data_IF_289829710478
#
_entry.id   IF_289829710478
#
_cell.length_a   1.000
_cell.length_b   1.000
_cell.length_c   1.000
_cell.angle_alpha   90.00
_cell.angle_beta   90.00
_cell.angle_gamma   90.00
#
_symmetry.space_group_name_H-M   'P 1'
#
loop_
_entity.id
_entity.type
_entity.pdbx_description
1 polymer ?
#
# COMPACT_ATOMS: atom_id res chain seq x y z
N UNK A 1 26.67 -22.58 -11.76
CA UNK A 1 26.31 -22.17 -10.04
C UNK A 1 25.34 -21.72 -9.91
N UNK A 2 24.11 -21.73 -9.40
CA UNK A 2 23.28 -20.93 -8.59
C UNK A 2 23.96 -19.70 -7.62
N UNK A 3 23.39 -18.54 -7.93
CA UNK A 3 24.14 -17.72 -7.12
C UNK A 3 23.19 -18.36 -5.79
N UNK A 4 24.05 -18.98 -4.79
CA UNK A 4 23.42 -19.04 -3.42
C UNK A 4 22.73 -17.77 -2.79
N UNK A 5 21.95 -17.99 -2.62
CA UNK A 5 21.06 -17.01 -1.88
C UNK A 5 21.71 -16.76 -0.76
N UNK A 6 22.24 -15.44 -0.24
CA UNK A 6 22.39 -14.70 1.06
C UNK A 6 21.96 -15.00 2.46
N UNK A 7 21.04 -15.53 2.49
CA UNK A 7 19.82 -15.74 3.36
C UNK A 7 20.58 -16.97 4.32
N UNK A 8 21.15 -16.84 5.58
CA UNK A 8 21.97 -17.06 6.70
C UNK A 8 20.61 -18.63 7.02
N UNK A 9 20.96 -19.49 7.54
CA UNK A 9 20.05 -20.05 8.41
C UNK A 9 19.63 -19.86 9.88
N UNK A 10 18.35 -19.45 9.78
CA UNK A 10 17.81 -19.07 10.80
C UNK A 10 16.67 -19.54 11.66
N UNK A 11 16.28 -19.64 12.66
CA UNK A 11 15.18 -20.05 13.10
C UNK A 11 14.41 -19.34 13.71
N UNK A 12 12.98 -18.97 13.93
CA UNK A 12 12.12 -18.14 14.35
C UNK A 12 11.21 -18.63 15.81
N UNK A 13 11.80 -18.80 17.22
CA UNK A 13 11.04 -19.46 18.35
C UNK A 13 9.74 -19.33 18.71
N UNK A 14 9.40 -20.16 19.06
CA UNK A 14 7.72 -19.49 20.29
C UNK A 14 6.78 -18.89 19.83
N UNK A 15 6.88 -18.11 18.95
CA UNK A 15 6.15 -17.45 17.80
C UNK A 15 4.69 -17.54 17.33
N UNK A 16 3.97 -16.57 17.64
CA UNK A 16 2.57 -16.83 17.17
C UNK A 16 2.51 -16.90 15.29
N UNK A 17 2.16 -17.85 14.94
CA UNK A 17 2.15 -18.16 13.07
C UNK A 17 0.74 -17.14 12.59
N UNK A 18 1.01 -16.78 11.78
CA UNK A 18 -0.05 -16.18 10.85
C UNK A 18 0.38 -16.23 9.25
N UNK A 19 0.09 -17.65 8.71
CA UNK A 19 0.80 -18.13 7.77
C UNK A 19 -0.07 -17.12 5.94
N UNK A 20 -0.87 -16.49 6.56
CA UNK A 20 -2.04 -15.77 5.17
C UNK A 20 -2.78 -16.70 4.46
N UNK A 21 -2.90 -18.07 4.74
CA UNK A 21 -3.46 -18.95 4.55
C UNK A 21 -5.38 -18.32 5.06
N UNK A 22 -5.42 -17.49 6.02
CA UNK A 22 -7.12 -17.99 6.34
C UNK A 22 -7.38 -18.51 7.36
N UNK A 23 -6.48 -19.44 7.62
CA UNK A 23 -6.45 -20.30 9.30
C UNK A 23 -6.10 -20.01 10.42
N UNK A 24 -7.10 -20.77 11.27
CA UNK A 24 -6.43 -19.92 12.69
C UNK A 24 -5.07 -19.93 12.94
N UNK A 25 -4.75 -18.37 13.65
CA UNK A 25 -3.07 -18.44 14.61
C UNK A 25 -2.58 -19.99 15.12
N UNK A 26 -1.84 -20.16 15.13
CA UNK A 26 -1.00 -21.05 15.62
C UNK A 26 0.68 -20.69 16.76
N UNK A 27 1.02 -21.22 17.73
CA UNK A 27 2.21 -21.49 17.70
C UNK A 27 2.86 -22.17 17.06
N UNK A 28 3.95 -21.70 17.04
CA UNK A 28 4.89 -22.62 16.49
C UNK A 28 6.66 -21.78 16.07
N UNK A 29 7.50 -22.72 16.09
CA UNK A 29 8.94 -22.07 15.14
C UNK A 29 8.87 -21.98 13.71
N UNK A 30 9.51 -21.05 13.29
CA UNK A 30 9.79 -21.45 11.54
C UNK A 30 11.42 -21.68 11.33
N UNK A 31 11.73 -22.39 10.95
CA UNK A 31 12.83 -23.31 10.30
C UNK A 31 13.10 -22.43 8.79
N UNK A 32 14.54 -21.77 8.62
CA UNK A 32 14.53 -20.98 7.50
C UNK A 32 16.22 -21.53 7.00
N UNK A 33 16.17 -22.37 5.95
CA UNK A 33 17.44 -23.00 5.39
C UNK A 33 17.78 -22.53 3.96
N UNK A 34 18.65 -21.89 3.44
CA UNK A 34 19.04 -21.41 2.36
C UNK A 34 18.01 -20.31 1.89
N UNK A 35 17.44 -19.60 2.68
CA UNK A 35 16.57 -18.73 1.90
C UNK A 35 15.25 -18.94 1.98
N UNK A 36 14.98 -20.32 2.39
CA UNK A 36 13.42 -20.68 1.99
C UNK A 36 13.28 -21.27 3.57
N UNK A 37 11.73 -20.73 3.14
CA UNK A 37 11.03 -21.92 5.04
C UNK A 37 10.83 -23.18 4.16
N UNK A 38 11.92 -23.91 5.69
CA UNK A 38 11.49 -24.97 5.46
C UNK A 38 10.51 -26.33 6.23
N UNK A 39 10.45 -25.70 7.39
CA UNK A 39 9.56 -26.40 8.32
C UNK A 39 8.50 -25.12 9.40
N UNK A 40 7.69 -25.27 9.37
CA UNK A 40 6.64 -24.25 10.27
C UNK A 40 6.41 -25.45 11.02
N UNK A 41 6.80 -25.08 12.50
CA UNK A 41 6.04 -26.32 13.80
C UNK A 41 7.35 -26.13 14.54
N UNK A 42 7.55 -27.36 15.63
CA UNK A 42 8.44 -27.34 16.32
C UNK A 42 9.83 -27.56 15.93
N UNK A 43 10.88 -26.34 16.22
CA UNK A 43 12.44 -26.80 15.80
C UNK A 43 12.86 -28.13 16.87
N UNK A 44 13.87 -28.65 16.38
CA UNK A 44 14.23 -29.73 17.21
C UNK A 44 15.82 -28.88 17.71
N UNK A 45 16.56 -29.78 19.23
CA UNK A 45 17.16 -28.88 19.20
C UNK A 45 18.62 -28.86 18.44
N UNK A 46 18.88 -30.16 17.95
CA UNK A 46 20.57 -30.03 16.41
C UNK A 46 20.00 -28.84 15.38
N UNK A 47 18.80 -28.78 15.11
CA UNK A 47 18.29 -27.47 13.88
C UNK A 47 18.48 -26.06 15.13
N UNK A 48 18.03 -25.97 15.99
CA UNK A 48 17.96 -24.45 16.93
C UNK A 48 19.83 -24.58 17.17
N UNK A 49 20.73 -25.03 17.33
CA UNK A 49 22.42 -25.34 17.87
C UNK A 49 22.96 -24.91 16.78
N UNK A 50 22.47 -25.50 15.60
CA UNK A 50 22.73 -25.09 14.03
C UNK A 50 22.71 -23.60 13.36
N UNK A 51 21.49 -23.20 13.54
CA UNK A 51 21.00 -21.67 12.74
C UNK A 51 21.29 -20.97 13.81
N UNK A 52 21.10 -19.15 13.30
CA UNK A 52 20.66 -18.30 14.28
C UNK A 52 19.32 -18.15 14.17
N UNK A 53 19.21 -17.93 15.95
CA UNK A 53 17.93 -17.83 16.48
C UNK A 53 17.46 -16.29 16.46
N UNK A 54 16.42 -16.19 16.27
CA UNK A 54 15.42 -15.28 16.89
C UNK A 54 13.75 -15.44 18.16
N UNK A 55 14.22 -15.10 19.11
CA UNK A 55 13.27 -15.11 20.07
C UNK A 55 11.85 -14.33 19.86
N UNK A 56 10.67 -15.17 19.33
CA UNK A 56 9.20 -14.53 18.98
C UNK A 56 8.93 -15.25 19.85
N UNK A 57 9.10 -15.25 21.31
CA UNK A 57 8.18 -15.55 22.07
C UNK A 57 6.80 -14.35 22.51
N UNK A 58 5.76 -14.42 22.68
CA UNK A 58 4.72 -13.22 22.63
C UNK A 58 4.26 -12.29 21.09
N UNK A 59 4.90 -12.71 19.98
CA UNK A 59 5.45 -11.80 18.95
C UNK A 59 4.43 -12.93 18.02
N UNK A 60 4.09 -12.17 16.69
CA UNK A 60 3.01 -12.58 15.57
C UNK A 60 4.53 -13.09 14.22
N UNK A 61 4.45 -14.22 14.18
CA UNK A 61 5.31 -14.58 12.91
C UNK A 61 4.59 -14.54 11.92
N UNK A 62 4.59 -13.74 10.59
CA UNK A 62 4.15 -13.54 9.18
C UNK A 62 4.64 -13.52 8.44
N UNK A 63 4.12 -13.99 6.79
CA UNK A 63 5.01 -13.43 5.46
C UNK A 63 4.91 -12.20 5.41
N UNK A 64 6.32 -11.67 4.97
CA UNK A 64 6.51 -10.31 4.86
C UNK A 64 5.36 -9.18 3.98
N UNK A 65 5.49 -8.55 3.89
CA UNK A 65 4.13 -7.62 3.19
C UNK A 65 4.50 -7.62 1.90
N UNK A 66 3.39 -7.90 0.97
CA UNK A 66 3.75 -7.39 -0.03
C UNK A 66 2.74 -6.08 -0.49
N UNK A 67 3.98 -4.87 -0.71
CA UNK A 67 3.01 -3.94 -1.12
C UNK A 67 2.89 -3.36 -2.53
N UNK A 68 1.34 -3.99 -3.11
CA UNK A 68 1.22 -4.07 -4.26
C UNK A 68 1.38 -2.66 -5.27
N UNK A 69 1.16 -1.31 -4.49
CA UNK A 69 1.15 0.09 -5.49
C UNK A 69 2.36 1.12 -4.61
N UNK A 70 3.31 0.72 -4.91
CA UNK A 70 4.17 1.75 -4.83
C UNK A 70 4.69 2.82 -6.31
N UNK A 71 5.62 3.73 -5.67
CA UNK A 71 6.61 4.13 -6.63
C UNK A 71 8.05 4.50 -6.33
N UNK A 72 8.28 3.45 -5.79
CA UNK A 72 9.83 3.34 -5.50
C UNK A 72 10.84 3.06 -6.77
N UNK A 73 10.52 2.74 -7.68
CA UNK A 73 10.82 2.72 -9.40
C UNK A 73 12.35 3.34 -9.29
N UNK A 74 12.02 4.66 -8.77
CA UNK A 74 13.05 5.71 -8.49
C UNK A 74 14.18 5.63 -7.06
N UNK A 75 13.25 5.18 -6.06
CA UNK A 75 13.78 5.18 -4.82
C UNK A 75 15.01 4.20 -5.02
N UNK A 76 14.54 3.08 -5.22
CA UNK A 76 15.75 1.74 -5.44
C UNK A 76 17.02 2.51 -6.11
N UNK A 77 17.07 3.23 -6.68
CA UNK A 77 18.05 3.42 -7.77
C UNK A 77 19.26 4.27 -6.59
N UNK A 78 19.30 4.92 -5.29
CA UNK A 78 19.82 5.60 -4.72
C UNK A 78 19.35 5.18 -2.98
N UNK A 79 18.36 4.21 -2.50
CA UNK A 79 17.86 3.37 -1.61
C UNK A 79 17.25 1.94 -1.95
N UNK A 80 18.63 1.36 -2.29
CA UNK A 80 18.46 -0.27 -2.49
C UNK A 80 17.77 -0.75 -1.87
N UNK A 81 17.40 -0.24 -0.34
CA UNK A 81 16.79 -1.15 0.93
C UNK A 81 15.39 -0.54 0.76
N UNK A 82 14.80 0.28 0.18
CA UNK A 82 13.43 0.89 0.68
C UNK A 82 13.24 0.74 2.02
N UNK A 83 14.21 2.11 2.58
CA UNK A 83 14.25 2.02 3.79
C UNK A 83 12.82 2.61 4.56
N UNK A 84 12.34 2.87 4.17
CA UNK A 84 10.80 3.22 4.25
C UNK A 84 9.84 2.03 4.71
N UNK A 85 9.93 1.11 3.61
CA UNK A 85 9.16 -0.01 4.01
C UNK A 85 9.33 -1.21 4.48
N UNK A 86 10.62 -1.75 4.96
CA UNK A 86 11.54 -2.55 5.92
C UNK A 86 10.38 -1.95 7.40
N UNK A 87 10.10 -0.97 7.93
CA UNK A 87 10.00 -0.51 9.02
C UNK A 87 8.60 -0.95 9.51
N UNK A 88 7.91 -1.42 8.10
CA UNK A 88 6.26 -1.53 7.92
C UNK A 88 6.30 -2.79 7.79
N UNK A 89 7.23 -3.45 7.79
CA UNK A 89 7.46 -5.05 7.50
C UNK A 89 6.90 -5.35 5.96
N UNK A 90 7.53 -4.63 5.23
CA UNK A 90 7.74 -5.02 3.73
C UNK A 90 8.68 -5.42 3.09
N UNK A 91 8.41 -6.75 2.60
CA UNK A 91 9.40 -7.30 1.89
C UNK A 91 9.55 -7.59 0.46
N UNK A 92 8.58 -7.21 -0.23
CA UNK A 92 8.18 -7.36 -1.43
C UNK A 92 7.02 -5.79 -1.82
N UNK A 93 7.61 -4.95 -3.17
CA UNK A 93 7.19 -4.08 -3.57
C UNK A 93 6.85 -4.09 -5.24
N UNK A 94 5.84 -3.76 -5.38
CA UNK A 94 5.68 -3.34 -7.20
C UNK A 94 5.65 -1.98 -7.07
N UNK A 95 6.30 -1.48 -7.82
CA UNK A 95 6.53 -0.35 -8.91
C UNK A 95 6.44 -0.32 -9.54
N UNK A 96 6.36 1.14 -10.27
CA UNK A 96 6.39 1.88 -11.70
C UNK A 96 4.03 1.65 -12.06
N UNK A 97 3.39 1.98 -10.96
CA UNK A 97 1.80 1.97 -11.26
C UNK A 97 1.45 3.42 -11.73
N UNK A 98 0.12 3.59 -11.65
CA UNK A 98 -0.22 4.87 -12.08
C UNK A 98 -0.29 5.21 -13.55
N UNK A 99 0.67 4.47 -14.45
CA UNK A 99 1.27 4.67 -16.32
C UNK A 99 1.99 4.99 -15.81
N UNK A 100 3.36 5.37 -14.86
CA UNK A 100 4.55 5.80 -15.20
C UNK A 100 5.29 4.98 -14.49
N UNK A 101 7.11 5.06 -14.97
CA UNK A 101 8.03 4.28 -14.24
C UNK A 101 9.36 5.24 -14.58
N UNK A 102 10.70 4.77 -14.01
CA UNK A 102 11.95 5.56 -14.55
C UNK A 102 12.58 4.71 -15.76
N UNK A 103 11.63 3.68 -16.11
CA UNK A 103 12.25 3.14 -17.33
C UNK A 103 10.52 2.18 -19.01
N UNK A 104 10.76 2.87 -19.83
CA UNK A 104 11.90 2.95 -20.56
C UNK A 104 12.11 4.87 -20.19
N UNK A 105 13.39 5.47 -20.34
CA UNK A 105 13.51 6.71 -20.47
C UNK A 105 14.86 6.93 -20.92
N UNK A 106 14.87 7.67 -22.64
CA UNK A 106 16.07 7.97 -23.21
C UNK A 106 16.53 9.42 -22.05
N UNK A 107 18.06 9.79 -22.47
CA UNK A 107 18.74 10.64 -21.96
C UNK A 107 17.91 11.99 -21.93
N UNK A 108 17.57 12.10 -23.16
CA UNK A 108 16.90 13.42 -23.14
C UNK A 108 15.41 13.71 -22.57
N UNK A 109 14.93 12.58 -22.29
CA UNK A 109 13.74 12.77 -21.49
C UNK A 109 13.45 12.69 -20.05
N UNK A 110 14.80 11.86 -19.48
CA UNK A 110 15.22 11.56 -17.98
C UNK A 110 14.75 12.96 -17.02
N UNK A 111 14.74 14.45 -17.58
CA UNK A 111 14.01 15.49 -16.64
C UNK A 111 12.86 15.71 -16.89
N UNK A 112 12.24 15.17 -17.36
CA UNK A 112 10.62 15.12 -17.78
C UNK A 112 9.69 13.65 -16.93
N UNK A 113 10.47 12.80 -16.76
CA UNK A 113 10.56 11.81 -15.77
C UNK A 113 10.72 12.16 -14.71
N UNK A 114 11.66 12.54 -14.12
CA UNK A 114 11.73 13.07 -12.74
C UNK A 114 10.91 14.72 -12.58
N UNK A 115 10.17 15.21 -13.02
CA UNK A 115 9.34 16.20 -13.09
C UNK A 115 8.12 15.63 -12.59
N UNK A 116 7.69 14.31 -13.51
CA UNK A 116 6.33 13.40 -13.72
C UNK A 116 6.38 13.46 -12.24
N UNK A 117 7.55 12.34 -11.53
CA UNK A 117 7.34 11.86 -10.29
C UNK A 117 6.97 12.92 -9.35
N UNK A 118 8.21 14.34 -9.11
CA UNK A 118 7.61 15.17 -7.98
C UNK A 118 6.12 15.70 -8.50
N UNK A 119 5.39 15.67 -9.60
CA UNK A 119 4.50 16.45 -9.50
C UNK A 119 3.40 15.26 -9.15
N UNK A 120 3.17 14.42 -9.81
CA UNK A 120 2.14 13.01 -9.42
C UNK A 120 2.24 12.52 -8.04
N UNK A 121 3.39 11.91 -7.85
CA UNK A 121 3.80 11.34 -6.52
C UNK A 121 4.08 12.57 -5.19
N UNK A 122 4.04 13.59 -5.61
CA UNK A 122 4.71 14.55 -4.39
C UNK A 122 5.49 14.01 -3.91
N UNK A 123 6.49 13.73 -4.83
CA UNK A 123 7.99 13.38 -4.49
C UNK A 123 9.29 14.61 -4.59
N UNK A 124 10.19 14.99 -3.62
CA UNK A 124 10.98 16.00 -3.31
C UNK A 124 11.75 15.99 -4.58
N UNK A 125 11.79 17.32 -5.34
CA UNK A 125 12.44 17.30 -6.34
C UNK A 125 13.93 17.17 -6.21
N UNK A 126 14.63 17.09 -5.26
CA UNK A 126 15.58 17.33 -4.53
C UNK A 126 16.58 15.62 -4.48
N UNK A 127 15.29 14.57 -4.37
CA UNK A 127 15.32 13.44 -4.40
C UNK A 127 15.63 13.00 -5.37
N UNK A 128 14.64 13.50 -6.73
CA UNK A 128 14.58 13.35 -8.33
C UNK A 128 15.81 13.44 -8.83
N UNK A 129 16.58 14.07 -8.22
CA UNK A 129 18.43 14.29 -8.36
C UNK A 129 19.38 13.30 -8.21
N UNK A 130 18.79 12.56 -7.19
CA UNK A 130 19.64 11.08 -6.69
C UNK A 130 19.31 9.96 -7.53
N UNK A 131 18.37 9.97 -8.73
CA UNK A 131 18.09 8.56 -9.33
C UNK A 131 19.24 8.82 -10.14
N UNK A 132 19.76 7.49 -10.43
CA UNK A 132 20.92 7.29 -11.47
C UNK A 132 19.91 6.69 -12.60
N UNK A 133 20.69 7.26 -13.77
CA UNK A 133 19.73 7.07 -15.12
C UNK A 133 21.19 6.21 -15.64
N UNK A 134 21.87 5.14 -15.13
CA UNK A 134 22.60 4.01 -16.13
C UNK A 134 22.10 2.82 -16.61
N UNK A 135 20.52 3.44 -17.36
CA UNK A 135 20.05 2.15 -18.10
C UNK A 135 19.00 3.36 -19.03
N UNK A 136 18.93 3.06 -20.14
CA UNK A 136 17.32 3.97 -20.92
C UNK A 136 16.16 2.79 -21.36
N UNK A 137 16.80 1.82 -21.18
CA UNK A 137 15.71 0.33 -21.59
C UNK A 137 14.77 -0.21 -20.49
N UNK A 138 13.84 -1.00 -20.32
CA UNK A 138 13.16 -1.63 -19.32
C UNK A 138 14.12 -2.86 -18.50
N UNK A 139 14.58 -3.63 -19.55
CA UNK A 139 15.96 -4.53 -19.24
C UNK A 139 17.36 -4.31 -18.54
N UNK A 140 17.69 -3.01 -19.47
CA UNK A 140 18.92 -2.32 -18.70
C UNK A 140 18.28 -2.21 -17.29
N UNK A 141 17.39 -1.19 -17.02
CA UNK A 141 16.80 -1.14 -15.77
C UNK A 141 16.86 -2.18 -14.70
N UNK A 142 16.13 -3.59 -15.16
CA UNK A 142 16.17 -4.89 -14.26
C UNK A 142 17.28 -5.13 -13.71
N UNK A 143 18.24 -5.03 -15.13
CA UNK A 143 19.82 -5.64 -14.92
C UNK A 143 20.67 -4.78 -13.84
N UNK A 144 20.41 -3.36 -13.56
CA UNK A 144 20.90 -2.76 -12.64
C UNK A 144 20.91 -2.66 -11.31
N UNK A 145 19.84 -3.51 -10.95
CA UNK A 145 18.78 -3.70 -10.03
C UNK A 145 19.58 -5.71 -8.86
N UNK A 146 19.68 -6.13 -10.03
CA UNK A 146 20.33 -7.72 -9.88
C UNK A 146 21.50 -7.77 -8.51
N UNK A 147 21.03 -8.20 -7.27
CA UNK A 147 22.11 -8.33 -6.56
C UNK A 147 22.47 -7.26 -5.73
N UNK A 148 21.55 -5.99 -5.99
CA UNK A 148 21.83 -4.89 -5.14
C UNK A 148 20.68 -4.69 -3.71
N UNK A 149 19.65 -5.18 -4.26
CA UNK A 149 18.42 -4.75 -3.43
C UNK A 149 17.81 -5.28 -2.00
N UNK A 150 17.54 -4.72 -1.02
CA UNK A 150 17.72 -5.56 -0.13
C UNK A 150 16.22 -5.99 0.15
N UNK A 151 15.10 -5.77 -0.36
CA UNK A 151 13.69 -6.04 -1.08
C UNK A 151 13.81 -6.65 -2.26
N UNK A 152 12.74 -7.70 -1.85
CA UNK A 152 12.26 -8.24 -3.58
C UNK A 152 11.20 -6.90 -4.28
N UNK A 153 11.90 -6.50 -6.05
CA UNK A 153 10.96 -5.47 -6.18
C UNK A 153 10.34 -6.63 -8.05
N UNK A 154 9.41 -6.46 -7.93
CA UNK A 154 8.30 -5.99 -9.33
C UNK A 154 8.35 -4.98 -10.09
N UNK A 155 8.58 -4.39 -11.04
CA UNK A 155 7.89 -3.43 -11.54
C UNK A 155 7.11 -3.59 -13.17
N UNK A 156 6.17 -2.69 -13.36
CA UNK A 156 5.40 -2.25 -14.20
C UNK A 156 6.00 -2.01 -15.29
N UNK A 157 5.75 -2.22 -16.44
CA UNK A 157 5.96 -0.89 -17.60
C UNK A 157 4.94 0.16 -17.96
N UNK A 158 5.42 1.71 -17.63
CA UNK A 158 4.69 2.43 -17.44
C UNK A 158 4.66 3.23 -19.08
N UNK A 159 2.69 3.06 -19.18
CA UNK A 159 2.41 3.56 -20.73
C UNK A 159 3.04 4.71 -20.74
N UNK A 160 3.18 5.74 -20.18
CA UNK A 160 3.87 6.79 -20.22
C UNK A 160 4.84 7.19 -20.97
N UNK A 161 5.99 6.38 -20.23
CA UNK A 161 7.59 6.32 -20.90
C UNK A 161 7.29 5.40 -22.26
N UNK A 162 6.38 4.41 -22.34
CA UNK A 162 6.49 3.62 -23.56
C UNK A 162 5.73 4.96 -24.72
N UNK A 163 4.78 5.43 -24.59
CA UNK A 163 4.35 6.74 -25.17
C UNK A 163 5.57 7.73 -25.77
N UNK A 164 6.04 7.92 -24.48
CA UNK A 164 7.57 9.05 -24.49
C UNK A 164 8.69 8.60 -25.31
N UNK A 165 8.88 7.06 -25.48
CA UNK A 165 10.10 6.44 -26.01
C UNK A 165 9.60 6.42 -27.48
N UNK A 166 7.83 6.14 -27.80
CA UNK A 166 8.34 6.40 -29.20
C UNK A 166 8.34 7.54 -29.84
N UNK A 167 7.00 8.27 -29.28
CA UNK A 167 6.57 9.43 -30.02
C UNK A 167 7.32 10.82 -29.63
N UNK A 168 8.51 10.79 -28.29
CA UNK A 168 9.40 11.88 -27.71
C UNK A 168 7.92 12.62 -27.20
N UNK A 169 8.05 14.18 -27.33
CA UNK A 169 7.32 14.89 -27.06
C UNK A 169 5.90 15.13 -27.52
N UNK A 170 5.42 14.72 -28.55
CA UNK A 170 4.38 14.06 -29.07
C UNK A 170 3.27 13.20 -28.42
N UNK A 171 3.52 12.56 -27.61
CA UNK A 171 2.90 11.60 -26.80
C UNK A 171 2.03 12.46 -25.80
N UNK A 172 2.90 13.50 -25.09
CA UNK A 172 1.88 14.75 -25.05
C UNK A 172 1.10 15.42 -25.49
N UNK A 173 1.00 15.36 -26.77
CA UNK A 173 0.39 16.52 -27.55
C UNK A 173 -1.22 15.82 -28.06
N UNK A 174 -0.77 14.65 -28.47
CA UNK A 174 -1.70 13.83 -30.00
C UNK A 174 -1.98 12.22 -29.40
N UNK A 175 -3.03 11.66 -30.21
CA UNK A 175 -3.13 10.44 -30.04
C UNK A 175 -2.09 9.55 -30.48
N UNK A 176 -1.84 8.13 -30.92
CA UNK A 176 -0.66 7.90 -31.16
C UNK A 176 -1.32 7.08 -32.64
N UNK A 177 -0.48 7.34 -33.95
CA UNK A 177 -0.83 6.66 -35.06
C UNK A 177 -0.90 5.29 -34.87
N UNK A 178 -1.56 3.95 -35.50
CA UNK A 178 -1.41 2.85 -35.73
C UNK A 178 0.12 2.76 -35.97
N UNK A 179 1.36 2.89 -36.78
CA UNK A 179 2.91 2.74 -36.62
C UNK A 179 3.54 2.63 -35.58
N UNK A 180 3.13 4.04 -34.53
CA UNK A 180 3.40 4.30 -33.43
C UNK A 180 2.77 3.30 -32.25
N UNK A 181 2.25 2.58 -32.46
CA UNK A 181 1.16 2.15 -31.65
C UNK A 181 1.85 0.60 -31.40
N UNK A 182 2.23 -0.17 -32.86
CA UNK A 182 2.46 -0.94 -32.87
C UNK A 182 4.29 -1.25 -32.39
N UNK A 183 4.95 -0.16 -32.32
CA UNK A 183 6.35 0.10 -31.65
C UNK A 183 6.33 0.22 -30.33
N UNK A 184 4.96 0.76 -30.07
CA UNK A 184 5.02 0.65 -28.17
C UNK A 184 4.39 -0.30 -27.86
N UNK A 185 3.48 -1.86 -29.07
CA UNK A 185 3.53 -2.92 -28.35
C UNK A 185 4.88 -3.46 -28.63
N UNK A 186 5.64 -3.59 -29.55
CA UNK A 186 6.74 -3.69 -29.18
C UNK A 186 8.20 -3.80 -27.92
N UNK A 187 7.85 -2.52 -27.54
CA UNK A 187 8.91 -2.31 -26.56
C UNK A 187 7.90 -3.15 -25.01
N UNK A 188 6.54 -3.10 -25.13
CA UNK A 188 6.09 -3.22 -24.00
C UNK A 188 6.20 -5.35 -24.12
N UNK A 189 6.42 -5.75 -25.58
CA UNK A 189 6.64 -7.20 -25.41
C UNK A 189 8.19 -7.54 -24.97
N UNK A 190 9.11 -6.72 -25.83
CA UNK A 190 10.18 -6.95 -24.99
C UNK A 190 10.40 -6.60 -23.50
N UNK A 191 9.98 -5.49 -22.64
CA UNK A 191 9.87 -5.43 -21.33
C UNK A 191 8.92 -6.65 -20.92
N UNK A 192 8.25 -7.38 -21.09
CA UNK A 192 7.19 -8.30 -20.38
C UNK A 192 8.57 -9.88 -20.96
N UNK A 193 9.28 -9.98 -21.71
CA UNK A 193 9.93 -10.92 -22.32
C UNK A 193 11.05 -10.70 -20.83
N UNK A 194 11.66 -9.62 -20.85
CA UNK A 194 13.18 -9.06 -19.69
C UNK A 194 12.24 -9.49 -18.25
N UNK A 195 11.20 -9.41 -17.87
CA UNK A 195 10.39 -9.78 -16.10
C UNK A 195 9.53 -8.74 -16.13
N UNK A 196 9.02 -7.87 -16.71
CA UNK A 196 8.26 -6.55 -16.29
C UNK A 196 6.87 -7.67 -15.70
N UNK A 197 6.20 -6.82 -14.22
CA UNK A 197 5.31 -7.61 -13.86
C UNK A 197 4.03 -7.13 -14.55
N UNK A 198 4.11 -6.30 -15.96
CA UNK A 198 3.24 -6.37 -16.56
C UNK A 198 2.85 -5.53 -17.07
N UNK A 199 2.09 -4.29 -17.42
CA UNK A 199 1.79 -3.05 -17.85
C UNK A 199 0.94 -2.07 -17.16
N UNK A 200 1.46 -1.27 -16.39
CA UNK A 200 0.61 0.14 -16.09
C UNK A 200 0.24 1.55 -17.14
N UNK A 201 -0.84 2.00 -16.51
CA UNK A 201 -1.60 2.89 -17.48
C UNK A 201 -2.40 3.66 -16.68
N UNK A 202 -2.84 4.95 -16.98
CA UNK A 202 -4.06 5.71 -16.38
C UNK A 202 -4.29 6.61 -17.43
N UNK A 203 -5.69 6.71 -17.09
CA UNK A 203 -6.53 7.69 -17.73
C UNK A 203 -7.39 8.68 -16.83
N UNK A 204 -7.06 8.44 -15.07
CA UNK A 204 -7.86 9.73 -14.82
C UNK A 204 -7.30 11.11 -14.58
N UNK A 205 -8.39 11.87 -14.52
CA UNK A 205 -8.33 13.06 -14.41
C UNK A 205 -7.24 14.30 -13.64
N UNK A 206 -6.84 13.34 -12.06
CA UNK A 206 -5.97 13.68 -11.64
C UNK A 206 -4.69 13.49 -12.01
N UNK A 207 -4.00 12.51 -12.90
CA UNK A 207 -2.69 13.08 -13.57
C UNK A 207 -2.22 13.45 -14.17
N UNK A 208 -1.42 14.73 -13.83
CA UNK A 208 -1.07 16.02 -14.36
C UNK A 208 0.30 16.27 -14.61
N UNK A 209 1.25 16.15 -15.48
CA UNK A 209 2.90 16.10 -15.81
C UNK A 209 3.01 17.63 -15.17
N UNK A 210 4.24 17.81 -14.73
CA UNK A 210 4.74 18.57 -14.15
C UNK A 210 5.03 19.97 -15.29
N UNK A 211 4.57 19.83 -16.38
CA UNK A 211 3.98 21.37 -17.20
C UNK A 211 2.47 21.60 -17.16
N UNK A 212 2.00 20.87 -16.49
CA UNK A 212 0.25 21.34 -16.47
C UNK A 212 -0.34 20.41 -17.55
N UNK A 213 0.11 19.64 -17.79
CA UNK A 213 -0.58 18.67 -19.20
C UNK A 213 -1.02 17.69 -18.49
N UNK A 214 -1.70 17.13 -18.97
CA UNK A 214 -2.35 15.58 -19.08
C UNK A 214 -1.46 14.40 -18.94
N UNK A 215 -1.34 13.26 -18.78
CA UNK A 215 0.19 12.22 -18.03
C UNK A 215 0.17 12.02 -19.67
N UNK A 216 1.04 11.24 -20.41
CA UNK A 216 1.12 10.81 -21.74
C UNK A 216 0.20 9.85 -21.96
N UNK A 217 0.39 9.07 -21.16
CA UNK A 217 -1.03 8.00 -21.78
C UNK A 217 -2.68 8.40 -21.53
N UNK A 218 -2.68 9.19 -20.70
CA UNK A 218 -4.28 10.18 -20.60
C UNK A 218 -4.92 10.64 -21.97
N UNK A 219 -4.16 10.77 -22.80
CA UNK A 219 -4.08 10.95 -24.51
C UNK A 219 -4.07 9.55 -25.08
N UNK A 220 -3.43 8.28 -24.54
CA UNK A 220 -4.12 7.19 -25.57
C UNK A 220 -5.83 7.03 -25.63
N UNK A 221 -5.68 6.87 -26.92
CA UNK A 221 -7.01 6.10 -27.64
C UNK A 221 -6.92 5.17 -27.24
N UNK A 222 -8.69 4.16 -26.90
CA UNK A 222 -8.59 3.01 -26.92
C UNK A 222 -8.36 1.91 -27.55
N UNK A 223 -7.94 1.94 -28.92
CA UNK A 223 -7.25 0.64 -29.45
C UNK A 223 -5.82 0.93 -29.27
N UNK A 224 -5.20 1.74 -28.62
CA UNK A 224 -4.12 2.05 -28.22
C UNK A 224 -3.63 0.89 -27.16
N UNK A 225 -4.53 1.40 -25.83
CA UNK A 225 -4.25 0.72 -24.75
C UNK A 225 -4.37 -0.87 -24.66
N UNK A 226 -5.48 -1.01 -25.79
CA UNK A 226 -5.82 -2.67 -26.46
C UNK A 226 -4.91 -3.39 -26.41
N UNK A 227 -3.83 -2.66 -27.70
CA UNK A 227 -3.07 -3.35 -28.45
C UNK A 227 -2.00 -3.85 -27.11
N UNK A 228 -1.76 -2.50 -26.61
CA UNK A 228 -0.45 -2.46 -25.70
C UNK A 228 -1.14 -3.87 -24.39
N UNK A 229 -2.05 -3.86 -23.82
CA UNK A 229 -2.48 -4.93 -23.16
C UNK A 229 -2.73 -6.50 -23.81
N UNK A 230 -3.20 -6.62 -24.98
CA UNK A 230 -2.62 -7.96 -25.75
C UNK A 230 -0.92 -8.39 -25.71
N UNK A 231 -0.13 -7.00 -25.99
CA UNK A 231 1.06 -6.82 -25.93
C UNK A 231 1.59 -7.44 -24.30
N UNK A 232 1.06 -6.67 -23.56
CA UNK A 232 1.50 -7.29 -22.30
C UNK A 232 1.16 -8.78 -22.04
N UNK A 233 -0.23 -9.33 -22.40
CA UNK A 233 -0.47 -10.86 -22.53
C UNK A 233 0.64 -11.84 -22.98
N UNK A 234 1.69 -11.55 -24.04
CA UNK A 234 2.21 -12.39 -24.96
C UNK A 234 3.17 -12.94 -24.24
N UNK A 235 3.70 -13.23 -22.84
CA UNK A 235 4.19 -14.26 -22.44
C UNK A 235 3.52 -14.82 -21.10
N UNK A 236 2.25 -14.67 -21.18
CA UNK A 236 0.77 -15.18 -20.17
C UNK A 236 0.60 -14.97 -18.57
N UNK A 237 1.56 -14.03 -17.79
CA UNK A 237 2.04 -14.07 -16.75
C UNK A 237 2.00 -12.71 -16.82
N UNK A 238 1.43 -12.19 -15.33
CA UNK A 238 1.72 -10.53 -14.94
C UNK A 238 0.35 -10.23 -14.72
N UNK A 239 0.19 -8.86 -14.47
CA UNK A 239 -1.22 -8.29 -14.47
C UNK A 239 -1.05 -6.91 -15.20
N UNK A 240 -2.53 -6.34 -15.75
CA UNK A 240 -2.34 -4.58 -15.80
C UNK A 240 -2.74 -3.90 -14.66
N UNK A 241 -2.13 -3.18 -14.52
CA UNK A 241 -2.72 -2.05 -13.39
C UNK A 241 -2.95 -0.25 -14.52
N UNK A 242 -4.46 -0.55 -13.77
CA UNK A 242 -5.05 0.50 -14.69
C UNK A 242 -6.16 1.49 -14.03
N UNK A 243 -5.94 2.20 -13.66
CA UNK A 243 -6.22 3.62 -13.55
C UNK A 243 -7.64 4.36 -14.13
N UNK A 244 -8.73 3.77 -13.82
CA UNK A 244 -9.96 4.53 -15.26
C UNK A 244 -10.27 6.03 -15.10
N UNK A 245 -10.48 6.70 -16.47
CA UNK A 245 -11.13 8.09 -16.14
C UNK A 245 -11.95 7.99 -14.91
N UNK A 246 -13.15 7.35 -15.12
CA UNK A 246 -14.18 7.74 -14.14
C UNK A 246 -14.09 7.31 -12.55
N UNK A 247 -12.90 7.09 -12.12
CA UNK A 247 -12.15 6.52 -11.00
C UNK A 247 -12.47 7.47 -9.67
N UNK A 248 -12.05 9.06 -9.85
CA UNK A 248 -12.84 9.82 -9.25
C UNK A 248 -13.95 9.85 -8.88
N UNK A 249 -14.61 9.66 -9.63
CA UNK A 249 -16.32 9.88 -9.56
C UNK A 249 -16.83 8.55 -9.05
N UNK A 250 -15.94 7.70 -9.27
CA UNK A 250 -16.22 6.40 -9.11
C UNK A 250 -16.87 5.81 -10.95
N UNK A 251 -16.49 4.18 -10.62
CA UNK A 251 -16.06 3.54 -11.96
C UNK A 251 -17.69 3.48 -12.54
N UNK A 252 -17.98 4.03 -13.69
CA UNK A 252 -18.93 3.86 -14.59
C UNK A 252 -18.78 3.01 -15.80
N UNK A 253 -20.19 2.36 -16.40
CA UNK A 253 -20.36 1.09 -16.85
C UNK A 253 -19.39 1.23 -18.18
N UNK A 254 -19.10 2.49 -18.63
CA UNK A 254 -17.74 2.65 -19.94
C UNK A 254 -16.56 1.95 -19.68
N UNK A 255 -15.98 2.69 -18.12
CA UNK A 255 -14.52 2.04 -18.15
C UNK A 255 -14.64 0.64 -17.42
N UNK A 256 -16.13 0.45 -16.45
CA UNK A 256 -16.36 -1.09 -16.04
C UNK A 256 -15.94 -1.82 -17.25
N UNK A 257 -16.75 -1.77 -18.58
CA UNK A 257 -16.79 -3.03 -19.92
C UNK A 257 -15.50 -2.39 -20.27
N UNK A 258 -14.65 -1.63 -20.63
CA UNK A 258 -13.76 -1.13 -20.72
C UNK A 258 -12.20 -2.13 -19.82
N UNK A 259 -12.14 -2.25 -18.55
CA UNK A 259 -11.43 -2.96 -17.90
C UNK A 259 -11.55 -4.53 -18.16
N UNK A 260 -12.94 -4.83 -18.47
CA UNK A 260 -13.03 -6.61 -18.77
C UNK A 260 -12.81 -6.76 -20.23
N UNK A 261 -13.00 -5.84 -21.53
CA UNK A 261 -12.36 -5.90 -22.56
C UNK A 261 -10.14 -6.02 -22.37
N UNK A 262 -10.06 -5.44 -21.49
CA UNK A 262 -8.51 -4.95 -21.19
C UNK A 262 -7.61 -6.75 -20.51
N UNK A 263 -8.90 -6.74 -19.86
CA UNK A 263 -8.61 -8.71 -19.47
C UNK A 263 -9.07 -9.76 -20.54
N UNK A 264 -9.99 -9.59 -21.18
CA UNK A 264 -10.23 -10.30 -22.07
C UNK A 264 -9.15 -10.75 -23.84
N UNK A 265 -8.75 -9.07 -23.51
CA UNK A 265 -7.67 -9.00 -25.03
C UNK A 265 -6.20 -9.65 -24.30
N UNK A 266 -6.12 -9.06 -22.91
CA UNK A 266 -4.79 -9.32 -22.58
C UNK A 266 -4.78 -11.03 -21.99
N UNK A 267 -5.38 -11.36 -21.63
CA UNK A 267 -6.03 -12.59 -20.66
C UNK A 267 -5.03 -12.95 -19.37
N UNK A 268 -4.72 -11.72 -18.65
CA UNK A 268 -4.09 -10.69 -17.58
C UNK A 268 -5.40 -10.60 -16.78
N UNK A 269 -5.18 -10.84 -15.35
CA UNK A 269 -5.71 -9.73 -14.08
C UNK A 269 -5.61 -8.49 -14.71
N UNK A 270 -6.68 -7.75 -14.38
CA UNK A 270 -6.68 -6.15 -14.41
C UNK A 270 -7.00 -5.64 -12.89
N UNK A 271 -5.69 -5.02 -12.13
CA UNK A 271 -5.67 -4.52 -10.84
C UNK A 271 -6.08 -3.15 -11.45
N UNK A 272 -7.24 -2.33 -10.94
CA UNK A 272 -7.68 -0.90 -10.54
C UNK A 272 -7.22 -0.29 -9.43
N UNK A 273 -6.29 0.61 -9.69
CA UNK A 273 -5.74 1.07 -8.85
C UNK A 273 -6.63 2.46 -7.83
N UNK A 274 -7.21 1.68 -7.32
CA UNK A 274 -7.87 3.18 -6.47
C UNK A 274 -9.41 3.16 -6.49
N UNK A 275 -10.23 2.37 -6.83
CA UNK A 275 -11.42 2.26 -6.50
C UNK A 275 -12.26 2.19 -5.15
N UNK A 276 -12.35 3.72 -4.67
CA UNK A 276 -12.92 4.21 -3.13
C UNK A 276 -13.83 3.77 -3.24
N UNK A 277 -14.30 2.87 -2.14
CA UNK A 277 -15.52 2.75 -1.04
C UNK A 277 -16.25 4.17 -0.60
N UNK A 278 -15.66 5.01 -1.29
CA UNK A 278 -16.52 6.34 0.14
C UNK A 278 -17.51 6.03 -1.15
N UNK A 279 -18.45 6.53 0.13
CA UNK A 279 -19.73 7.20 -0.33
C UNK A 279 -19.63 8.96 -0.35
N UNK A 280 -18.49 9.18 -1.69
CA UNK A 280 -18.09 10.51 -1.99
C UNK A 280 -19.58 11.13 -2.01
N UNK A 281 -20.15 12.68 -1.24
CA UNK A 281 -21.04 13.21 -1.14
C UNK A 281 -21.09 13.37 -2.60
N UNK A 282 -20.40 13.86 -3.40
CA UNK A 282 -20.61 14.42 -4.74
C UNK A 282 -20.32 13.03 -5.75
N UNK A 283 -20.39 11.70 -5.25
CA UNK A 283 -20.83 10.59 -6.57
C UNK A 283 -21.77 9.64 -5.97
N UNK A 284 -22.96 10.45 -5.95
CA UNK A 284 -23.88 9.09 -4.38
C UNK A 284 -23.89 7.61 -6.02
N UNK A 285 -23.70 7.53 -6.80
CA UNK A 285 -23.59 6.49 -7.33
C UNK A 285 -22.47 5.22 -7.72
N UNK A 286 -21.31 5.83 -7.05
CA UNK A 286 -20.09 5.13 -6.52
C UNK A 286 -19.79 4.03 -5.27
N UNK A 287 -20.96 3.63 -5.05
CA UNK A 287 -21.27 2.85 -3.83
C UNK A 287 -20.76 1.76 -3.70
N UNK A 288 -19.78 1.24 -2.57
CA UNK A 288 -19.84 0.10 -2.19
C UNK A 288 -20.18 -1.34 -2.16
N UNK A 289 -21.91 -1.56 -2.89
CA UNK A 289 -22.32 -2.50 -3.50
C UNK A 289 -22.38 -2.57 -4.67
N UNK A 290 -22.24 -1.39 -5.46
CA UNK A 290 -22.33 -1.04 -6.91
C UNK A 290 -20.67 -1.67 -7.50
N UNK A 291 -19.45 -1.67 -7.27
CA UNK A 291 -18.33 -1.99 -7.13
C UNK A 291 -18.08 -3.64 -6.34
N UNK A 292 -18.60 -4.48 -5.70
CA UNK A 292 -19.10 -5.50 -5.01
C UNK A 292 -19.57 -6.18 -6.77
N UNK A 293 -20.91 -5.91 -6.81
CA UNK A 293 -21.90 -6.01 -8.31
C UNK A 293 -20.83 -6.03 -9.44
N UNK A 294 -19.76 -5.27 -9.91
CA UNK A 294 -18.84 -5.02 -10.91
C UNK A 294 -17.44 -5.92 -10.54
N UNK A 295 -17.18 -6.22 -9.29
CA UNK A 295 -16.02 -7.05 -9.57
C UNK A 295 -16.70 -8.68 -9.82
N UNK A 296 -17.89 -9.14 -8.78
CA UNK A 296 -18.07 -10.29 -9.20
C UNK A 296 -19.29 -10.70 -10.79
N UNK A 297 -19.17 -9.65 -11.34
CA UNK A 297 -19.85 -9.72 -12.72
C UNK A 297 -18.65 -9.84 -13.58
N UNK A 298 -17.24 -9.09 -13.40
CA UNK A 298 -16.31 -9.65 -14.38
C UNK A 298 -15.25 -10.76 -13.86
N UNK A 299 -15.46 -11.34 -12.45
CA UNK A 299 -15.31 -12.69 -12.13
C UNK A 299 -16.18 -13.62 -13.07
N UNK A 300 -16.89 -13.72 -12.66
CA UNK A 300 -18.33 -14.56 -13.89
C UNK A 300 -17.85 -14.83 -14.96
N UNK A 301 -17.44 -13.25 -15.58
CA UNK A 301 -17.35 -13.43 -17.09
C UNK A 301 -15.65 -14.00 -17.24
N UNK A 302 -15.51 -14.32 -16.71
CA UNK A 302 -14.14 -15.09 -16.54
C UNK A 302 -12.88 -13.87 -16.68
N UNK A 303 -12.66 -12.92 -16.57
CA UNK A 303 -11.58 -12.18 -16.59
C UNK A 303 -11.37 -11.33 -14.88
N UNK A 304 -10.56 -11.59 -14.20
CA UNK A 304 -10.20 -11.37 -12.68
C UNK A 304 -9.45 -10.09 -12.69
N UNK A 305 -10.92 -9.10 -12.11
CA UNK A 305 -10.67 -7.90 -11.63
C UNK A 305 -10.34 -7.79 -10.76
N UNK A 306 -9.37 -7.20 -9.76
CA UNK A 306 -9.05 -6.78 -8.39
C UNK A 306 -9.18 -5.37 -8.03
N UNK A 307 -8.75 -4.81 -7.23
CA UNK A 307 -9.03 -3.68 -6.70
C UNK A 307 -8.13 -3.53 -5.51
N UNK A 308 -7.14 -1.95 -5.50
CA UNK A 308 -6.69 -1.92 -4.47
C UNK A 308 -7.15 -0.54 -3.43
N UNK A 309 -7.16 -0.87 -2.26
CA UNK A 309 -8.06 -0.43 -1.15
C UNK A 309 -6.95 0.40 -0.02
N UNK A 310 -7.38 1.86 -0.14
CA UNK A 310 -6.33 2.48 1.17
C UNK A 310 -7.47 1.97 2.00
N UNK A 311 -6.48 1.14 3.27
CA UNK A 311 -7.55 1.03 4.54
C UNK A 311 -7.67 1.63 5.48
N UNK A 312 -7.44 3.26 5.57
CA UNK A 312 -7.36 4.36 6.40
C UNK A 312 -8.90 4.45 6.47
N UNK A 313 -9.09 4.40 7.63
CA UNK A 313 -10.84 4.83 8.03
C UNK A 313 -10.34 6.62 8.49
N UNK A 314 -11.27 7.14 7.98
CA UNK A 314 -11.07 8.90 7.78
C UNK A 314 -11.69 8.89 9.67
N UNK A 315 -10.61 8.90 10.51
CA UNK A 315 -10.36 9.19 11.63
C UNK A 315 -10.95 10.96 11.68
N UNK A 316 -11.82 11.31 10.85
CA UNK A 316 -11.53 12.98 10.76
C UNK A 316 -12.63 13.45 11.80
N UNK A 317 -12.09 13.51 12.84
CA UNK A 317 -12.86 14.61 13.93
C UNK A 317 -12.79 15.62 13.66
N UNK A 318 -13.98 16.42 12.85
CA UNK A 318 -14.21 17.55 12.34
C UNK A 318 -14.77 18.44 13.82
N UNK A 319 -13.88 19.18 14.87
CA UNK A 319 -14.62 19.71 16.06
C UNK A 319 -15.40 20.71 15.64
N UNK A 320 -16.66 20.39 15.17
CA UNK A 320 -17.71 21.52 15.85
C UNK A 320 -19.43 21.00 15.40
N UNK A 321 -20.08 21.06 16.27
CA UNK A 321 -21.28 20.52 16.08
C UNK A 321 -21.58 19.19 17.64
N UNK A 322 -23.01 19.57 17.76
CA UNK A 322 -23.52 18.65 19.01
C UNK A 322 -24.28 17.52 18.48
N UNK A 323 -23.91 16.44 19.85
CA UNK A 323 -23.60 15.16 19.51
C UNK A 323 -25.22 14.77 19.13
N UNK A 324 -24.94 13.90 18.16
CA UNK A 324 -26.12 12.91 16.87
C UNK A 324 -25.18 11.77 16.76
N UNK A 325 -25.42 10.72 17.74
CA UNK A 325 -24.57 9.11 17.75
C UNK A 325 -25.02 8.80 16.56
N UNK A 326 -24.20 8.60 15.47
CA UNK A 326 -24.08 7.70 14.30
C UNK A 326 -24.01 6.00 14.83
N UNK A 327 -24.85 5.79 14.72
CA UNK A 327 -24.86 3.56 15.24
C UNK A 327 -24.31 3.49 13.72
N UNK A 328 -23.21 3.36 13.17
CA UNK A 328 -22.69 2.34 12.16
C UNK A 328 -23.46 1.26 12.76
N UNK A 329 -24.19 0.57 12.27
CA UNK A 329 -24.80 -0.96 11.69
C UNK A 329 -23.64 -1.67 10.95
N UNK A 330 -22.97 -2.33 11.95
CA UNK A 330 -21.69 -3.26 10.82
C UNK A 330 -22.36 -4.62 10.08
N UNK A 331 -22.38 -3.98 8.63
CA UNK A 331 -23.25 -5.36 7.56
C UNK A 331 -21.85 -6.26 7.96
N UNK A 332 -22.76 -7.37 8.07
CA UNK A 332 -22.84 -9.07 7.84
C UNK A 332 -21.13 -9.17 6.95
N UNK A 333 -20.87 -8.51 6.41
CA UNK A 333 -19.66 -8.93 5.06
C UNK A 333 -18.33 -8.81 6.07
N UNK A 334 -17.96 -7.56 7.08
CA UNK A 334 -17.01 -7.61 7.89
C UNK A 334 -16.60 -8.65 8.85
N UNK A 335 -17.48 -9.55 8.78
CA UNK A 335 -16.93 -10.85 10.45
C UNK A 335 -15.23 -11.22 9.34
N UNK A 336 -14.70 -10.29 9.88
CA UNK A 336 -12.56 -10.81 9.66
C UNK A 336 -12.31 -9.47 9.59
N UNK A 337 -11.56 -9.14 10.76
CA UNK A 337 -10.32 -8.45 11.62
C UNK A 337 -10.76 -8.18 12.90
N UNK A 338 -11.83 -8.45 14.04
CA UNK A 338 -12.00 -7.53 15.04
C UNK A 338 -12.50 -8.18 16.09
N UNK A 339 -12.83 -9.48 15.83
CA UNK A 339 -13.07 -10.38 17.02
C UNK A 339 -11.97 -11.50 17.50
N UNK A 340 -10.85 -11.09 17.91
CA UNK A 340 -10.02 -11.99 18.85
C UNK A 340 -9.50 -12.17 20.06
N UNK A 341 -10.33 -10.77 20.81
CA UNK A 341 -9.39 -10.03 21.93
C UNK A 341 -11.11 -9.73 23.14
N UNK A 342 -11.74 -11.23 23.06
CA UNK A 342 -12.02 -11.19 24.66
C UNK A 342 -12.73 -12.64 24.58
N UNK A 343 -12.07 -13.57 25.00
CA UNK A 343 -12.72 -14.63 25.66
C UNK A 343 -13.89 -14.28 26.68
N UNK A 344 -14.68 -15.23 26.84
CA UNK A 344 -16.40 -15.56 27.70
C UNK A 344 -17.46 -15.17 27.66
N UNK A 345 -17.85 -15.91 26.85
CA UNK A 345 -19.81 -15.56 26.89
C UNK A 345 -19.99 -17.24 27.00
N UNK A 346 -20.86 -17.55 28.07
CA UNK A 346 -21.78 -18.64 28.06
C UNK A 346 -23.10 -18.04 27.27
N UNK A 347 -23.99 -18.96 27.20
CA UNK A 347 -25.18 -18.73 26.63
C UNK A 347 -26.36 -18.34 27.80
N UNK A 348 -27.24 -17.61 27.34
CA UNK A 348 -28.60 -16.58 27.58
C UNK A 348 -29.34 -17.03 27.03
N UNK A 349 -30.63 -17.32 27.19
CA UNK A 349 -31.88 -17.61 26.18
C UNK A 349 -32.91 -15.98 25.48
N UNK A 350 -33.49 -16.73 24.83
CA UNK A 350 -34.58 -15.65 23.81
C UNK A 350 -35.51 -15.46 25.22
N UNK A 351 -36.31 -14.08 24.63
CA UNK A 351 -37.55 -13.69 24.54
C UNK A 351 -38.00 -11.95 23.92
N UNK A 352 -39.40 -12.41 23.65
CA UNK A 352 -39.73 -12.01 22.34
C UNK A 352 -40.76 -10.55 22.85
N UNK A 353 -41.02 -9.43 21.86
CA UNK A 353 -42.45 -8.68 22.22
C UNK A 353 -42.31 -7.25 21.89
N UNK A 354 -42.71 -6.53 21.45
CA UNK A 354 -43.09 -4.91 21.60
C UNK A 354 -43.47 -4.18 20.22
N UNK A 355 -45.01 -3.90 20.00
CA UNK A 355 -45.02 -3.50 18.67
C UNK A 355 -44.97 -1.61 18.07
N UNK A 356 -44.87 -1.31 16.92
CA UNK A 356 -44.31 0.01 16.66
C UNK A 356 -45.33 0.78 16.84
N UNK A 357 -44.77 2.10 17.05
CA UNK A 357 -45.59 3.76 17.45
C UNK A 357 -45.67 4.20 15.60
N UNK A 358 -46.59 4.43 15.05
CA UNK A 358 -46.62 5.69 13.83
C UNK A 358 -46.89 6.75 14.98
N UNK A 359 -46.52 7.89 14.22
CA UNK A 359 -46.08 9.53 14.48
C UNK A 359 -45.89 10.25 12.88
N UNK A 360 -46.86 11.19 12.64
CA UNK A 360 -47.02 11.80 11.96
C UNK A 360 -45.82 13.48 11.73
N UNK A 361 -45.42 13.33 10.88
CA UNK A 361 -44.82 15.01 10.57
C UNK A 361 -45.43 16.17 10.28
N UNK A 362 -45.41 16.87 11.14
CA UNK A 362 -45.93 17.99 10.19
C UNK A 362 -44.98 19.14 9.69
N UNK A 363 -45.09 19.61 8.62
CA UNK A 363 -43.67 21.08 7.89
C UNK A 363 -43.86 22.08 8.53
N UNK A 364 -43.22 23.33 8.82
CA UNK A 364 -43.42 24.20 8.80
C UNK A 364 -41.79 25.05 8.41
N UNK A 365 -42.39 25.71 7.41
CA UNK A 365 -41.16 26.46 6.51
C UNK A 365 -40.86 27.55 7.31
N UNK A 366 -39.33 27.80 7.59
CA UNK A 366 -39.44 29.14 8.06
C UNK A 366 -37.37 29.25 7.56
N UNK A 367 -37.39 30.64 6.32
CA UNK A 367 -36.72 30.78 5.79
C UNK A 367 -35.25 31.48 6.34
N UNK A 368 -34.44 31.44 6.14
CA UNK A 368 -33.30 32.71 6.65
C UNK A 368 -32.83 33.78 5.63
N UNK A 369 -32.82 34.99 5.87
CA UNK A 369 -32.27 35.98 5.32
C UNK A 369 -31.04 36.11 5.70
N UNK A 370 -29.50 36.82 5.07
CA UNK A 370 -28.52 36.42 4.71
C UNK A 370 -28.30 38.30 5.67
N UNK A 371 -27.45 38.69 6.73
CA UNK A 371 -26.67 40.04 7.19
C UNK A 371 -25.74 40.00 7.91
N UNK A 372 -24.56 40.58 8.32
CA UNK A 372 -23.07 40.57 8.35
C UNK A 372 -23.10 41.31 9.98
N UNK A 373 -22.79 41.30 10.83
CA UNK A 373 -22.51 42.13 12.15
C UNK A 373 -21.41 43.10 11.63
N UNK A 374 -21.49 44.24 12.09
CA UNK A 374 -20.58 45.04 12.37
C UNK A 374 -18.94 44.94 12.97
N UNK A 375 -17.94 45.40 12.54
CA UNK A 375 -16.45 45.29 13.47
C UNK A 375 -16.48 46.81 14.65
N UNK A 376 -16.25 47.20 14.85
CA UNK A 376 -15.36 47.80 15.76
C UNK A 376 -14.11 48.01 16.48
N UNK A 377 -12.80 49.28 16.45
CA UNK A 377 -11.65 48.52 16.97
C UNK A 377 -10.83 49.21 18.30
N UNK A 378 -9.52 48.96 18.13
CA UNK A 378 -8.85 49.87 19.34
C UNK A 378 -7.62 48.79 20.09
N UNK A 379 -6.28 48.76 19.57
CA UNK A 379 -5.48 49.30 19.32
C UNK A 379 -3.88 49.09 19.96
N UNK A 380 -3.09 49.57 18.87
CA UNK A 380 -1.91 49.23 19.35
C UNK A 380 -1.01 49.11 20.44
N UNK A 381 0.27 48.87 20.62
CA UNK A 381 1.53 48.04 19.61
C UNK A 381 2.57 47.96 20.78
N UNK A 382 3.21 46.21 20.31
CA UNK A 382 4.54 46.06 20.14
C UNK A 382 5.08 45.31 19.30
N UNK A 383 5.90 45.83 18.71
CA UNK A 383 7.31 45.26 17.76
C UNK A 383 8.07 44.21 18.50
N UNK A 384 8.17 42.94 18.23
CA UNK A 384 9.51 42.48 18.34
C UNK A 384 9.47 41.53 16.73
N UNK A 385 10.54 41.60 15.83
CA UNK A 385 10.98 40.54 14.48
C UNK A 385 11.08 39.64 14.81
N UNK A 386 11.80 38.77 13.53
CA UNK A 386 12.57 37.54 13.48
C UNK A 386 12.11 36.32 14.33
N UNK A 387 11.67 35.12 13.64
CA UNK A 387 12.38 33.67 12.95
C UNK A 387 11.34 33.19 12.22
N UNK A 388 11.76 33.03 11.46
CA UNK A 388 11.39 31.90 10.14
C UNK A 388 11.99 30.76 10.21
N UNK A 389 11.32 29.67 10.89
CA UNK A 389 11.35 28.07 10.84
C UNK A 389 10.25 27.09 10.14
N UNK A 390 10.51 26.27 8.89
CA UNK A 390 9.62 25.65 8.22
C UNK A 390 9.62 24.50 9.21
N UNK A 391 7.85 23.59 9.18
CA UNK A 391 7.44 22.61 10.64
C UNK A 391 8.17 21.56 9.93
N UNK A 392 9.42 21.45 10.88
CA UNK A 392 10.06 19.81 10.87
C UNK A 392 9.30 19.34 12.40
N UNK A 393 8.28 18.49 11.83
CA UNK A 393 8.05 17.72 12.83
C UNK A 393 8.99 16.60 13.48
N UNK A 394 10.24 16.96 14.39
CA UNK A 394 10.88 16.01 15.16
C UNK A 394 9.87 15.27 15.79
N UNK A 395 10.37 13.74 15.96
CA UNK A 395 9.51 12.84 16.90
C UNK A 395 11.02 12.97 17.97
N UNK A 396 10.66 12.96 19.01
CA UNK A 396 11.97 12.63 20.78
C UNK A 396 11.85 11.34 20.38
N UNK A 397 13.42 10.97 20.81
CA UNK A 397 13.35 10.04 21.72
C UNK A 397 13.37 9.85 23.01
N UNK A 398 12.26 9.01 23.13
CA UNK A 398 12.38 8.57 25.24
C UNK A 398 12.91 7.33 24.98
N UNK A 399 13.90 6.98 25.48
CA UNK A 399 14.33 5.57 26.37
C UNK A 399 13.34 5.18 27.72
N UNK A 400 12.96 3.88 27.33
CA UNK A 400 12.05 3.63 28.86
C UNK A 400 13.12 1.73 29.12
N UNK A 401 13.56 2.00 30.48
CA UNK A 401 14.45 0.91 30.83
C UNK A 401 13.43 -0.28 31.12
N UNK A 402 14.32 -1.52 31.34
CA UNK A 402 13.79 -3.33 31.24
C UNK A 402 13.05 -3.34 32.33
N UNK A 403 12.23 -4.04 32.95
CA UNK A 403 11.86 -5.17 33.26
C UNK A 403 10.52 -4.96 33.79
N UNK A 404 9.62 -6.67 34.20
CA UNK A 404 8.26 -6.51 34.35
C UNK A 404 7.26 -6.61 36.08
N UNK A 405 5.89 -6.47 35.58
CA UNK A 405 5.38 -6.15 36.82
C UNK A 405 5.15 -7.65 37.45
N UNK A 406 5.29 -8.03 38.88
CA UNK A 406 5.04 -8.89 39.66
C UNK A 406 3.97 -8.11 40.44
N UNK A 407 2.39 -8.54 40.33
CA UNK A 407 1.43 -8.55 40.93
C UNK A 407 1.97 -9.29 42.66
N UNK A 408 1.66 -8.66 43.44
CA UNK A 408 1.22 -9.20 45.12
C UNK A 408 0.39 -8.38 45.55
N UNK A 409 -0.40 -8.74 46.22
CA UNK A 409 -1.85 -8.44 46.93
C UNK A 409 -1.25 -7.85 48.84
N UNK A 410 -1.38 -6.54 49.04
CA UNK A 410 -1.78 -5.78 50.41
C UNK A 410 -2.05 -6.62 51.35
N UNK A 411 -1.14 -7.22 52.88
CA UNK A 411 -1.84 -7.48 53.89
C UNK A 411 -0.26 -7.24 54.61
N UNK A 412 -1.02 -6.33 55.76
CA UNK A 412 -0.11 -5.65 56.83
C UNK A 412 0.95 -6.72 57.63
N UNK A 413 2.15 -6.02 57.94
CA UNK A 413 3.08 -6.86 59.05
C UNK A 413 2.63 -6.76 60.18
N UNK A 414 3.27 -8.00 60.95
CA UNK A 414 4.26 -7.57 61.58
C UNK A 414 5.95 -8.36 62.11
N UNK A 415 6.96 -8.15 62.15
CA UNK A 415 8.55 -8.26 63.45
C UNK A 415 8.59 -9.16 63.14
N UNK A 416 10.45 -8.68 63.36
CA UNK A 416 11.49 -9.73 63.65
C UNK A 416 12.32 -10.40 63.20
N UNK A 417 13.45 -10.04 63.20
CA UNK A 417 14.99 -10.80 62.83
C UNK A 417 15.43 -11.69 62.20
N UNK A 418 16.48 -10.87 61.64
CA UNK A 418 18.13 -11.85 60.88
C UNK A 418 18.52 -13.06 61.90
N UNK A 419 19.55 -13.43 61.35
CA UNK A 419 20.61 -12.96 60.27
C UNK A 419 20.91 -13.94 59.15
N UNK A 420 21.55 -14.20 58.00
CA UNK A 420 22.48 -14.65 57.17
C UNK A 420 23.61 -15.57 57.72
N UNK A 421 23.92 -16.45 56.71
CA UNK A 421 25.29 -16.00 56.69
C UNK A 421 26.06 -16.53 55.17
N UNK A 422 27.16 -15.71 54.82
CA UNK A 422 27.43 -15.96 53.68
C UNK A 422 28.29 -17.12 53.64
N UNK A 423 28.53 -17.73 52.25
CA UNK A 423 29.49 -18.37 51.97
C UNK A 423 29.73 -18.10 50.21
N UNK A 424 31.39 -17.69 49.35
CA UNK A 424 31.94 -17.35 48.55
C UNK A 424 32.40 -18.71 47.91
N UNK A 425 32.64 -18.76 46.88
CA UNK A 425 33.23 -20.14 46.26
C UNK A 425 34.85 -19.67 46.17
N UNK A 426 35.65 -21.42 45.86
CA UNK A 426 36.55 -21.32 45.58
C UNK A 426 37.08 -21.26 44.13
N UNK A 427 38.26 -20.80 43.93
CA UNK A 427 38.88 -21.12 42.41
C UNK A 427 40.41 -22.12 42.91
N UNK A 428 40.80 -22.56 42.31
CA UNK A 428 41.97 -23.36 42.17
C UNK A 428 41.95 -23.98 40.50
N UNK A 429 43.55 -22.61 40.54
CA UNK A 429 44.09 -23.40 38.96
C UNK A 429 45.49 -24.64 39.95
N UNK A 430 45.72 -25.53 38.98
CA UNK A 430 46.83 -26.50 39.16
C UNK A 430 46.38 -27.76 37.93
#
# INVERSE_FOLDING_TARGET
MSPQAAGGDLVIRGGTVVDGTGIPRRRADVVIRNGRVQTVGRADRATIDECDTVDADGLIVAPGVVDAHTHYDPQVTYDPLASMSIYHGVTTVLAGNCGFAVAPTRTADQAFVRRLFAKVEQMEPAAMDAVEFNFETFPEYLATRKGRLGINLACYIGHSNVRRWVMGAAGSEREATAAEVEEMAQVVRVAMAAGAAGLSSSHAPTHVDGDGRPVPSRLSGRAELLALAEAAGSVGAGSITYLPASAVGGIDETDENYCIELGERSGLPIIIQGLGGRNKTDAPTATWGRAQEFLNRAVANGTPIYNILITRPPTGRSRSGPRTSCTCRCHRGWRCWRCLTTSAWRPCAIRSGGPPCEGRWRTTTATPSWAPPPRRPCGRPCWCSTCATPNIATCSVARWPTSPPSRAWHRPTPCWTSPSPRICRPGSDG
#
